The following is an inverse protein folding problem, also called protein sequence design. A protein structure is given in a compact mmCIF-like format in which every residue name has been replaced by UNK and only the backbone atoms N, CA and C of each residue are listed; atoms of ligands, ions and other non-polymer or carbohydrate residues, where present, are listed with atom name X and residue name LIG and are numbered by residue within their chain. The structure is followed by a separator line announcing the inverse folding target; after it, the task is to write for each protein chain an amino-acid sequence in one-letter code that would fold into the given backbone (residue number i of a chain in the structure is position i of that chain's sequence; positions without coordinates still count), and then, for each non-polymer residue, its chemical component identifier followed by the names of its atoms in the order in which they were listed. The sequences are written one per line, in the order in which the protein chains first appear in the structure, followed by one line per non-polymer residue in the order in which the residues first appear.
data_IF_918161310997
#
_entry.id   IF_918161310997
#
_cell.length_a   1.000
_cell.length_b   1.000
_cell.length_c   1.000
_cell.angle_alpha   90.00
_cell.angle_beta   90.00
_cell.angle_gamma   90.00
#
_symmetry.space_group_name_H-M   'P 1'
#
loop_
_entity.id
_entity.type
_entity.pdbx_description
1 polymer ?
#
# COMPACT_ATOMS: atom_id res chain seq x y z
N UNK A 1 5.74 44.95 57.14
CA UNK A 1 4.98 45.34 55.53
C UNK A 1 5.36 45.56 54.62
N UNK A 2 4.85 45.20 53.11
CA UNK A 2 5.60 45.08 52.41
C UNK A 2 6.53 46.05 51.71
N UNK A 3 8.23 45.35 51.23
CA UNK A 3 9.07 46.43 50.76
C UNK A 3 8.82 46.93 49.32
N UNK A 4 8.83 48.28 48.97
CA UNK A 4 8.72 48.75 48.11
C UNK A 4 10.18 48.24 47.43
N UNK A 5 10.47 47.79 46.34
CA UNK A 5 11.75 47.71 44.71
C UNK A 5 11.79 47.92 43.87
N UNK A 6 12.09 48.85 43.10
CA UNK A 6 12.24 49.84 42.19
C UNK A 6 12.37 48.86 41.08
N UNK A 7 11.84 49.22 39.69
CA UNK A 7 11.68 48.81 38.46
C UNK A 7 13.58 49.10 38.13
N UNK A 8 14.05 47.95 37.71
CA UNK A 8 15.78 47.89 36.98
C UNK A 8 15.11 47.81 35.38
N UNK A 9 15.39 49.13 34.73
CA UNK A 9 15.34 48.51 33.54
C UNK A 9 16.68 48.18 32.81
N UNK A 10 16.88 47.43 32.17
CA UNK A 10 18.09 46.73 31.02
C UNK A 10 17.81 47.30 29.97
N UNK A 11 18.21 48.04 28.98
CA UNK A 11 18.05 48.31 27.87
C UNK A 11 18.84 47.48 26.91
N UNK A 12 17.82 47.28 25.89
CA UNK A 12 18.25 47.35 24.48
C UNK A 12 19.79 46.71 23.99
N UNK A 13 20.02 45.70 23.37
CA UNK A 13 20.60 45.07 22.17
C UNK A 13 19.65 44.65 21.07
N UNK A 14 19.80 46.21 20.17
CA UNK A 14 19.21 45.64 19.14
C UNK A 14 19.92 45.40 17.97
N UNK A 15 19.86 44.56 16.74
CA UNK A 15 20.27 44.72 15.63
C UNK A 15 21.95 44.46 15.17
N UNK A 16 21.81 43.49 13.79
CA UNK A 16 21.52 43.89 12.55
C UNK A 16 21.62 42.68 11.99
N UNK A 17 20.77 42.01 11.12
CA UNK A 17 20.56 42.04 9.33
C UNK A 17 21.37 40.43 9.18
N UNK A 18 21.46 39.59 8.26
CA UNK A 18 20.37 39.64 7.04
C UNK A 18 19.91 38.39 6.92
N UNK A 19 19.57 37.19 6.51
CA UNK A 19 19.64 36.87 5.16
C UNK A 19 18.22 36.07 4.85
N UNK A 20 17.65 36.28 4.41
CA UNK A 20 16.69 35.64 3.03
C UNK A 20 15.41 34.93 3.44
N UNK A 21 14.11 35.90 4.09
CA UNK A 21 12.93 35.67 3.36
C UNK A 21 13.21 34.74 1.78
N UNK A 22 12.85 33.53 1.90
CA UNK A 22 12.13 33.19 0.91
C UNK A 22 10.59 32.47 1.06
N UNK A 23 10.03 33.69 0.80
CA UNK A 23 8.43 33.21 1.01
C UNK A 23 8.16 33.07 -0.29
N UNK A 24 8.54 31.52 -0.89
CA UNK A 24 7.84 30.82 -2.07
C UNK A 24 6.59 30.93 -2.17
N UNK A 25 5.72 31.48 -2.38
CA UNK A 25 4.29 31.27 -3.00
C UNK A 25 3.74 30.48 -3.86
N UNK A 26 4.88 29.53 -4.06
CA UNK A 26 4.73 28.10 -4.83
C UNK A 26 5.12 27.06 -4.40
N UNK A 27 4.70 26.65 -3.50
CA UNK A 27 4.80 25.25 -3.08
C UNK A 27 2.81 24.94 -2.35
N UNK A 28 2.38 25.58 -3.96
CA UNK A 28 1.32 24.56 -4.29
C UNK A 28 1.20 23.59 -4.79
N UNK A 29 1.38 22.00 -3.92
CA UNK A 29 1.29 21.11 -4.89
C UNK A 29 2.83 20.37 -5.35
N UNK A 30 3.41 20.19 -4.64
CA UNK A 30 4.10 19.20 -4.93
C UNK A 30 3.22 17.85 -4.81
N UNK A 31 3.31 17.22 -5.54
CA UNK A 31 2.66 15.67 -5.73
C UNK A 31 3.36 14.92 -4.73
N UNK A 32 2.37 14.20 -3.91
CA UNK A 32 3.08 13.26 -2.37
C UNK A 32 4.19 12.50 -3.69
N UNK A 33 5.31 12.32 -3.37
CA UNK A 33 6.18 11.71 -4.50
C UNK A 33 5.74 10.32 -3.83
N UNK A 34 5.51 9.49 -4.63
CA UNK A 34 5.02 8.09 -4.21
C UNK A 34 6.26 7.58 -3.41
N UNK A 35 5.83 7.38 -2.49
CA UNK A 35 6.57 6.47 -1.16
C UNK A 35 6.85 5.48 -1.69
N UNK A 36 8.11 4.89 -2.65
CA UNK A 36 8.67 3.93 -2.86
C UNK A 36 9.13 3.03 -1.92
N UNK A 37 8.03 1.97 -1.67
CA UNK A 37 8.40 0.93 -0.38
C UNK A 37 9.66 0.41 -0.67
N UNK A 38 10.76 0.34 0.03
CA UNK A 38 12.15 -0.03 -0.27
C UNK A 38 11.98 -1.60 0.01
N UNK A 39 11.20 -2.05 0.60
CA UNK A 39 10.86 -4.10 0.95
C UNK A 39 10.33 -4.13 0.49
N UNK A 40 10.24 -5.32 -0.22
CA UNK A 40 9.65 -5.78 -1.41
C UNK A 40 8.68 -7.15 -0.57
N UNK A 41 6.85 -7.59 -0.95
CA UNK A 41 6.66 -8.96 -1.01
C UNK A 41 7.74 -10.44 -1.04
N UNK A 42 8.11 -10.71 -0.04
CA UNK A 42 8.79 -12.19 -0.40
C UNK A 42 8.70 -13.02 -1.95
N UNK A 43 9.83 -13.73 -2.35
CA UNK A 43 9.82 -13.97 -3.46
C UNK A 43 8.56 -15.40 -3.64
N UNK A 44 8.77 -15.90 -2.32
CA UNK A 44 7.62 -16.92 -2.07
C UNK A 44 6.39 -16.89 -2.07
N UNK A 45 6.21 -15.68 -2.18
CA UNK A 45 4.57 -15.24 -2.30
C UNK A 45 3.90 -15.34 -4.40
N UNK A 46 5.48 -15.26 -5.07
CA UNK A 46 5.05 -14.88 -6.45
C UNK A 46 4.53 -15.70 -7.61
N UNK A 47 3.39 -15.51 -8.25
CA UNK A 47 3.08 -15.93 -9.26
C UNK A 47 1.37 -15.75 -9.26
N UNK A 48 0.82 -17.17 -9.92
CA UNK A 48 -0.51 -16.86 -10.03
C UNK A 48 -1.25 -17.94 -9.05
N UNK A 49 -2.69 -17.23 -8.05
CA UNK A 49 -3.01 -18.12 -7.46
C UNK A 49 -4.68 -18.60 -7.39
N UNK A 50 -5.39 -19.59 -7.39
CA UNK A 50 -7.02 -19.25 -7.02
C UNK A 50 -7.04 -20.16 -6.20
N UNK A 51 -8.37 -19.64 -5.67
CA UNK A 51 -9.39 -20.12 -4.74
C UNK A 51 -9.39 -21.58 -4.58
N UNK A 52 -9.47 -22.13 -5.72
CA UNK A 52 -10.35 -23.47 -5.85
C UNK A 52 -9.01 -24.85 -6.08
N UNK A 53 -8.90 -25.59 -5.03
CA UNK A 53 -8.25 -26.29 -5.02
C UNK A 53 -7.86 -27.21 -6.13
N UNK A 54 -8.65 -27.15 -7.13
CA UNK A 54 -8.55 -28.05 -8.12
C UNK A 54 -7.70 -27.41 -9.36
N UNK A 55 -6.36 -28.22 -9.32
CA UNK A 55 -5.43 -27.65 -10.05
C UNK A 55 -5.35 -27.93 -11.56
N UNK A 56 -6.58 -27.78 -11.75
CA UNK A 56 -7.08 -28.38 -13.05
C UNK A 56 -6.27 -26.79 -14.21
N UNK A 57 -5.78 -27.00 -15.03
CA UNK A 57 -5.67 -26.17 -16.38
C UNK A 57 -6.64 -24.86 -16.56
N UNK A 58 -8.04 -25.41 -16.88
CA UNK A 58 -8.95 -24.67 -16.61
C UNK A 58 -9.05 -23.29 -15.73
N UNK A 59 -8.71 -23.84 -14.52
CA UNK A 59 -8.53 -22.58 -13.58
C UNK A 59 -7.57 -21.34 -13.40
N UNK A 60 -6.31 -22.34 -13.32
CA UNK A 60 -5.55 -21.40 -13.45
C UNK A 60 -5.28 -20.70 -15.11
N UNK A 61 -5.89 -21.04 -16.04
CA UNK A 61 -5.79 -20.20 -17.44
C UNK A 61 -7.59 -20.19 -17.25
N UNK A 62 -7.95 -19.60 -17.23
CA UNK A 62 -9.83 -19.51 -17.85
C UNK A 62 -9.79 -19.18 -18.75
N UNK A 63 -10.56 -19.42 -20.09
CA UNK A 63 -10.84 -19.21 -21.17
C UNK A 63 -11.72 -17.53 -21.05
N UNK A 64 -11.51 -16.99 -22.29
CA UNK A 64 -11.76 -15.08 -22.36
C UNK A 64 -13.31 -15.08 -21.57
N UNK A 65 -13.64 -14.31 -20.37
CA UNK A 65 -14.88 -14.87 -20.27
C UNK A 65 -15.14 -15.44 -18.79
N UNK A 66 -15.04 -16.29 -18.44
CA UNK A 66 -14.70 -17.07 -17.08
C UNK A 66 -13.81 -16.50 -15.81
N UNK A 67 -13.30 -15.64 -15.76
CA UNK A 67 -12.70 -14.68 -14.82
C UNK A 67 -13.67 -14.24 -13.97
N UNK A 68 -14.79 -13.84 -14.81
CA UNK A 68 -15.74 -13.09 -13.62
C UNK A 68 -16.34 -14.39 -12.41
N UNK A 69 -16.15 -15.79 -12.81
CA UNK A 69 -16.36 -16.81 -11.70
C UNK A 69 -15.82 -17.43 -11.03
N UNK A 70 -14.17 -16.55 -11.08
CA UNK A 70 -13.27 -17.50 -10.27
C UNK A 70 -11.94 -16.50 -9.94
N UNK A 71 -12.02 -15.97 -8.82
CA UNK A 71 -10.71 -14.67 -8.07
C UNK A 71 -9.60 -15.44 -8.54
N UNK A 72 -8.63 -15.17 -9.59
CA UNK A 72 -7.20 -15.25 -9.55
C UNK A 72 -6.67 -14.24 -9.16
N UNK A 73 -5.54 -14.69 -8.35
CA UNK A 73 -4.93 -13.68 -7.31
C UNK A 73 -3.42 -13.89 -8.51
N UNK A 74 -2.70 -12.49 -9.27
CA UNK A 74 -1.64 -12.36 -9.33
C UNK A 74 -0.90 -11.68 -8.25
N UNK A 75 0.46 -12.32 -7.75
CA UNK A 75 1.52 -11.47 -6.88
C UNK A 75 2.29 -11.40 -7.34
N UNK A 76 2.94 -9.84 -7.67
CA UNK A 76 4.70 -9.08 -8.05
C UNK A 76 5.33 -8.64 -7.03
N UNK A 77 6.17 -9.47 -6.64
CA UNK A 77 6.61 -9.13 -5.29
C UNK A 77 7.87 -7.19 -5.71
N UNK A 78 8.20 -7.59 -7.38
CA UNK A 78 8.81 -7.09 -8.10
C UNK A 78 8.31 -5.29 -7.83
N UNK A 79 7.25 -5.28 -8.33
CA UNK A 79 5.68 -3.87 -7.93
C UNK A 79 5.10 -4.00 -6.64
N UNK A 80 5.48 -4.76 -5.61
CA UNK A 80 4.63 -4.56 -4.37
C UNK A 80 2.91 -4.38 -4.84
N UNK A 81 2.91 -5.96 -5.31
CA UNK A 81 1.58 -5.34 -6.05
C UNK A 81 0.50 -7.10 -5.77
N UNK A 82 -0.70 -6.72 -6.10
CA UNK A 82 -1.56 -8.04 -5.91
C UNK A 82 -2.95 -7.75 -6.81
N UNK A 83 -2.95 -8.05 -7.68
CA UNK A 83 -3.56 -8.17 -8.82
C UNK A 83 -4.90 -9.40 -8.37
N UNK A 84 -6.44 -8.56 -7.90
CA UNK A 84 -7.01 -10.12 -8.83
C UNK A 84 -8.03 -9.52 -9.74
N UNK A 85 -7.64 -10.07 -10.82
CA UNK A 85 -8.36 -10.06 -12.22
C UNK A 85 -9.52 -10.21 -12.05
N UNK A 86 -10.08 -9.30 -12.59
CA UNK A 86 -12.09 -8.89 -12.64
C UNK A 86 -12.45 -7.71 -11.48
N UNK A 87 -11.81 -7.43 -10.49
CA UNK A 87 -12.63 -6.78 -9.26
C UNK A 87 -11.61 -5.34 -8.70
N UNK A 88 -9.82 -6.51 -8.80
CA UNK A 88 -9.74 -4.77 -7.76
C UNK A 88 -8.52 -5.70 -7.99
N UNK A 89 -7.37 -4.13 -7.90
CA UNK A 89 -6.03 -3.79 -8.39
C UNK A 89 -5.56 -3.44 -6.50
N UNK A 90 -4.18 -3.92 -5.94
CA UNK A 90 -4.12 -3.69 -4.55
C UNK A 90 -2.49 -3.13 -4.52
N UNK A 91 -2.05 -2.20 -4.39
CA UNK A 91 -0.81 -1.66 -3.93
C UNK A 91 0.04 -1.71 -2.91
N UNK A 92 0.91 -2.44 -2.43
CA UNK A 92 1.38 -2.34 -0.96
C UNK A 92 2.22 -0.84 -0.66
N UNK A 93 1.27 -0.06 -0.24
CA UNK A 93 1.63 1.50 0.55
C UNK A 93 2.99 1.10 1.82
N UNK A 94 2.79 0.27 2.52
CA UNK A 94 3.63 -0.21 3.74
C UNK A 94 3.46 -1.43 4.22
N UNK A 95 4.18 -2.16 4.63
CA UNK A 95 4.42 -3.15 5.28
C UNK A 95 4.42 -2.67 6.77
N UNK A 96 3.54 -3.12 7.96
CA UNK A 96 3.60 -3.38 8.91
C UNK A 96 4.33 -4.24 9.85
N UNK A 97 4.77 -5.83 9.09
CA UNK A 97 5.68 -6.86 9.79
C UNK A 97 5.80 -7.90 8.08
N UNK A 98 6.75 -7.98 8.27
CA UNK A 98 7.41 -8.68 7.46
C UNK A 98 8.74 -9.91 7.54
N UNK A 99 8.09 -11.24 6.71
CA UNK A 99 9.37 -12.28 6.84
C UNK A 99 8.62 -13.15 5.81
N UNK A 100 9.66 -13.99 5.29
CA UNK A 100 9.61 -14.89 4.30
C UNK A 100 8.27 -15.50 3.77
N UNK A 101 7.28 -15.99 4.80
CA UNK A 101 6.55 -16.47 5.07
C UNK A 101 5.15 -16.26 5.28
N UNK A 102 5.02 -14.83 5.72
CA UNK A 102 4.31 -13.86 6.24
C UNK A 102 4.74 -12.56 6.31
N UNK A 103 3.56 -11.72 5.63
CA UNK A 103 3.59 -10.46 5.95
C UNK A 103 1.61 -9.54 6.47
N UNK A 104 2.26 -8.49 6.81
CA UNK A 104 0.84 -7.61 7.09
C UNK A 104 0.85 -6.22 6.27
N UNK A 105 0.39 -5.86 5.72
CA UNK A 105 0.41 -4.33 4.94
C UNK A 105 -0.63 -3.66 5.35
N UNK A 106 -0.49 -2.43 4.97
CA UNK A 106 -1.20 -1.23 4.23
C UNK A 106 -1.52 -1.18 2.98
N UNK A 107 -2.53 -1.27 2.60
CA UNK A 107 -2.71 -1.83 0.60
C UNK A 107 -3.31 -0.45 0.23
N UNK A 108 -3.39 -0.13 -0.92
CA UNK A 108 -4.56 0.99 -1.83
C UNK A 108 -4.74 -0.13 -2.69
N UNK A 109 -6.67 0.11 -2.75
CA UNK A 109 -7.42 -0.98 -3.61
C UNK A 109 -7.81 -0.10 -4.43
N UNK A 110 -7.66 -0.04 -5.86
CA UNK A 110 -7.93 0.42 -6.67
C UNK A 110 -9.25 -0.87 -7.44
N UNK A 111 -10.38 -0.72 -7.25
CA UNK A 111 -11.50 -1.22 -7.39
C UNK A 111 -12.67 -0.75 -8.78
N UNK A 112 -12.21 -1.60 -9.79
CA UNK A 112 -12.80 -1.64 -11.09
C UNK A 112 -14.44 -2.16 -10.96
N UNK A 113 -15.20 -1.34 -11.02
CA UNK A 113 -16.36 -1.79 -11.30
C UNK A 113 -16.86 -2.08 -12.78
N UNK A 114 -17.75 -2.83 -12.49
CA UNK A 114 -17.78 -3.64 -14.34
C UNK A 114 -18.57 -2.96 -14.99
N UNK A 115 -19.47 -1.89 -14.50
CA UNK A 115 -19.98 -0.58 -15.03
C UNK A 115 -19.02 0.67 -15.86
N UNK A 116 -18.74 0.72 -17.00
CA UNK A 116 -18.23 1.49 -17.87
C UNK A 116 -18.01 3.10 -17.19
N UNK A 117 -19.39 3.40 -16.79
CA UNK A 117 -19.17 4.38 -16.52
C UNK A 117 -19.42 4.90 -15.28
N UNK A 118 -18.94 3.94 -14.36
CA UNK A 118 -18.48 3.86 -12.85
C UNK A 118 -16.67 4.45 -12.86
N UNK A 119 -16.95 5.10 -11.93
CA UNK A 119 -15.51 6.11 -11.86
C UNK A 119 -14.74 5.13 -10.73
N UNK A 120 -13.56 4.42 -10.98
CA UNK A 120 -12.96 3.55 -9.97
C UNK A 120 -12.60 4.38 -8.81
N UNK A 121 -12.99 3.78 -7.59
CA UNK A 121 -12.98 3.83 -6.46
C UNK A 121 -11.49 3.40 -5.81
N UNK A 122 -10.57 4.54 -5.36
CA UNK A 122 -9.67 4.64 -4.45
C UNK A 122 -9.77 4.20 -3.01
N UNK A 123 -9.19 3.17 -2.31
CA UNK A 123 -9.82 3.03 -0.75
C UNK A 123 -8.70 2.18 -0.21
N UNK A 124 -7.88 2.32 1.36
CA UNK A 124 -6.91 1.64 1.91
C UNK A 124 -7.35 0.56 3.08
N UNK A 125 -6.89 -0.07 3.02
CA UNK A 125 -7.19 -1.14 4.19
C UNK A 125 -6.02 -1.67 4.43
N UNK A 126 -5.64 -2.64 5.41
CA UNK A 126 -4.86 -3.77 6.17
C UNK A 126 -5.06 -4.90 4.94
N UNK A 127 -3.92 -5.42 5.21
CA UNK A 127 -3.88 -6.92 4.15
C UNK A 127 -2.83 -8.17 4.83
N UNK A 128 -3.47 -8.61 5.25
CA UNK A 128 -2.45 -10.08 5.99
C UNK A 128 -2.61 -11.31 5.25
N UNK A 129 -1.37 -11.71 4.48
CA UNK A 129 -0.95 -12.56 3.54
C UNK A 129 0.27 -13.65 4.84
N UNK A 130 0.05 -14.79 4.68
CA UNK A 130 0.73 -16.65 4.88
C UNK A 130 0.70 -17.21 4.35
N UNK A 131 2.05 -17.52 3.64
CA UNK A 131 2.02 -18.69 3.19
C UNK A 131 2.37 -19.71 3.82
N UNK A 132 1.80 -21.02 3.68
CA UNK A 132 1.37 -22.16 4.61
C UNK A 132 2.51 -22.96 4.18
N UNK A 133 2.73 -23.13 2.76
CA UNK A 133 2.99 -24.18 1.90
C UNK A 133 3.86 -23.63 1.07
N UNK A 134 4.90 -24.21 -0.12
CA UNK A 134 5.18 -23.41 -1.10
C UNK A 134 4.09 -23.42 -2.01
N UNK A 135 2.90 -24.68 -1.91
CA UNK A 135 1.88 -24.15 -2.97
C UNK A 135 0.24 -23.87 -2.58
N UNK A 136 0.59 -23.24 -1.43
CA UNK A 136 -0.47 -22.79 -0.66
C UNK A 136 -0.05 -21.85 0.16
N UNK A 137 -1.17 -20.20 -0.14
CA UNK A 137 -1.22 -19.27 0.68
C UNK A 137 -2.73 -18.68 1.25
N UNK A 138 -2.73 -18.04 2.60
CA UNK A 138 -3.65 -17.65 2.69
C UNK A 138 -3.58 -16.06 2.55
N UNK A 139 -4.78 -15.11 2.42
CA UNK A 139 -4.88 -14.08 2.24
C UNK A 139 -5.94 -13.49 3.47
N UNK A 140 -6.24 -12.69 4.12
CA UNK A 140 -7.31 -12.47 5.16
C UNK A 140 -8.33 -13.39 5.58
N UNK A 141 -7.83 -14.49 5.61
CA UNK A 141 -8.41 -15.78 6.09
C UNK A 141 -9.12 -16.22 4.74
N UNK A 142 -8.93 -16.32 3.38
CA UNK A 142 -9.05 -16.99 2.41
C UNK A 142 -7.81 -17.84 1.78
N UNK A 143 -8.35 -19.11 1.60
CA UNK A 143 -7.10 -20.10 0.75
C UNK A 143 -7.18 -19.59 -0.45
N UNK A 144 -5.95 -19.88 -1.12
CA UNK A 144 -5.26 -19.64 -2.23
C UNK A 144 -3.84 -21.03 -2.86
N UNK A 145 -4.52 -21.80 -3.48
CA UNK A 145 -3.47 -22.84 -4.15
C UNK A 145 -3.01 -21.68 -5.17
N UNK A 146 -1.53 -22.14 -5.12
CA UNK A 146 -0.40 -22.01 -6.68
C UNK A 146 -0.87 -22.91 -7.97
N UNK A 147 -0.87 -21.72 -8.86
CA UNK A 147 -0.99 -21.93 -10.30
C UNK A 147 0.62 -22.78 -10.51
N UNK A 148 0.70 -23.96 -11.50
CA UNK A 148 1.97 -24.49 -12.01
C UNK A 148 2.31 -23.58 -12.98
#
# INVERSE_FOLDING_TARGET
MKKHFKLISVLAVSSMLSACANFDLGTILQPQKNQQVTQTIPNGFAGKWVSKKNHRHKHCNPPAGDFLEQPFLIINPKQNHLEWLTWSDYRVIKFHSLSDSFFTAEVEVTSIEIDPDDTPSVSRKNLSAKLVNPTTLVIDDKRYHRCP
#
